data_IF_110754085514
#
_entry.id   IF_110754085514
#
_cell.length_a   1.000
_cell.length_b   1.000
_cell.length_c   1.000
_cell.angle_alpha   90.00
_cell.angle_beta   90.00
_cell.angle_gamma   90.00
#
_symmetry.space_group_name_H-M   'P 1'
#
loop_
_entity.id
_entity.type
_entity.pdbx_description
1 polymer ?
#
# COMPACT_ATOMS: atom_id res chain seq x y z
N UNK A 1 -3.13 -13.16 3.07
CA UNK A 1 -2.23 -12.70 2.30
C UNK A 1 -0.45 -13.25 2.70
N UNK A 2 0.10 -13.42 1.68
CA UNK A 2 1.79 -13.37 1.82
C UNK A 2 2.54 -12.23 2.24
N UNK A 3 3.21 -12.31 3.15
CA UNK A 3 4.09 -10.59 4.03
C UNK A 3 4.81 -9.76 2.65
N UNK A 4 5.32 -10.65 1.28
CA UNK A 4 5.56 -9.85 0.51
C UNK A 4 4.83 -9.20 0.00
N UNK A 5 3.67 -9.59 -0.30
CA UNK A 5 2.41 -8.22 -0.72
C UNK A 5 1.95 -7.62 -0.08
N UNK A 6 2.45 -8.08 1.58
CA UNK A 6 1.74 -7.02 2.63
C UNK A 6 3.10 -5.71 2.18
N UNK A 7 3.84 -5.84 2.37
CA UNK A 7 4.63 -5.23 2.31
C UNK A 7 4.67 -4.05 0.79
N UNK A 8 3.66 -3.86 -0.08
CA UNK A 8 3.53 -3.45 -1.16
C UNK A 8 2.28 -2.65 -1.64
N UNK A 9 1.32 -3.75 -1.44
CA UNK A 9 -0.17 -3.50 -1.76
C UNK A 9 -0.72 -2.27 -0.70
N UNK A 10 -0.72 -2.08 0.55
CA UNK A 10 -1.19 -0.75 1.39
C UNK A 10 -0.73 0.39 1.03
N UNK A 11 0.50 0.66 0.64
CA UNK A 11 1.08 1.73 0.10
C UNK A 11 0.69 2.18 -1.05
N UNK A 12 0.14 1.15 -2.00
CA UNK A 12 -0.35 1.12 -3.35
C UNK A 12 -1.85 1.91 -3.15
N UNK A 13 -2.67 1.17 -2.41
CA UNK A 13 -3.82 1.20 -1.75
C UNK A 13 -3.84 2.97 -1.57
N UNK A 14 -2.82 3.27 -0.34
CA UNK A 14 -2.70 4.78 0.30
C UNK A 14 -2.52 5.99 -0.77
N UNK A 15 -1.73 5.34 -1.70
CA UNK A 15 -1.74 6.37 -3.01
C UNK A 15 -2.87 6.44 -3.82
N UNK A 16 -3.88 5.23 -3.98
CA UNK A 16 -4.80 5.74 -4.77
C UNK A 16 -6.56 6.61 -3.97
N UNK A 17 -5.87 5.71 -2.83
CA UNK A 17 -6.93 6.81 -1.36
C UNK A 17 -6.95 8.21 -1.64
N UNK A 18 -5.67 8.59 -2.14
CA UNK A 18 -5.00 10.23 -2.14
C UNK A 18 -5.60 10.58 -3.00
N UNK A 19 -5.03 9.82 -4.25
CA UNK A 19 -5.44 10.41 -5.91
C UNK A 19 -6.88 10.29 -5.77
N UNK A 20 -7.84 9.60 -5.61
CA UNK A 20 -9.15 9.60 -5.16
C UNK A 20 -9.62 10.84 -4.24
N UNK A 21 -9.01 11.14 -3.54
CA UNK A 21 -9.15 12.50 -2.37
C UNK A 21 -9.04 14.03 -2.96
N UNK A 22 -7.90 13.79 -3.89
CA UNK A 22 -7.49 15.22 -3.98
C UNK A 22 -6.41 15.93 -2.79
N UNK A 23 -6.09 16.89 -3.47
CA UNK A 23 -5.29 18.00 -2.28
C UNK A 23 -5.74 18.36 -0.98
N UNK A 24 -6.71 18.01 -0.88
CA UNK A 24 -7.48 18.23 0.77
C UNK A 24 -7.05 17.08 1.64
N UNK A 25 -6.97 15.78 1.31
CA UNK A 25 -6.19 14.53 1.85
C UNK A 25 -4.42 14.77 1.64
N UNK A 26 -3.82 15.10 0.77
CA UNK A 26 -2.35 15.06 0.18
C UNK A 26 -1.70 16.12 0.84
N UNK A 27 -2.04 17.52 0.11
CA UNK A 27 -1.26 18.89 0.57
C UNK A 27 -1.07 19.35 1.84
N UNK A 28 -1.84 18.91 2.96
CA UNK A 28 -2.42 19.34 3.94
C UNK A 28 -3.08 20.95 3.85
N UNK A 29 -3.78 20.75 2.65
CA UNK A 29 -4.41 22.02 2.04
C UNK A 29 -6.08 22.81 3.00
N UNK A 30 -6.24 21.32 4.15
CA UNK A 30 -7.19 21.71 4.89
C UNK A 30 -6.78 22.34 6.15
N UNK A 31 -7.87 23.52 6.75
CA UNK A 31 -7.11 24.58 8.03
C UNK A 31 -7.36 23.36 9.40
N UNK A 32 -6.25 24.16 10.08
CA UNK A 32 -5.91 22.95 11.16
C UNK A 32 -7.68 23.56 12.09
N UNK A 33 -8.03 22.13 12.58
CA UNK A 33 -9.07 21.97 13.66
C UNK A 33 -9.57 23.77 14.68
N UNK A 34 -8.06 24.38 15.25
CA UNK A 34 -8.25 25.25 15.28
C UNK A 34 -9.06 26.49 14.56
N UNK A 35 -8.82 26.63 13.33
CA UNK A 35 -8.83 27.11 12.24
C UNK A 35 -10.55 27.32 12.35
N UNK A 36 -11.34 25.82 12.24
CA UNK A 36 -12.38 25.58 12.26
C UNK A 36 -13.13 26.25 12.78
N UNK A 37 -12.76 26.19 14.54
CA UNK A 37 -13.49 26.72 15.27
C UNK A 37 -13.13 28.29 15.58
N UNK A 38 -12.72 28.77 14.74
CA UNK A 38 -12.16 30.27 15.07
C UNK A 38 -13.42 31.04 15.00
N UNK A 39 -13.94 32.06 15.64
CA UNK A 39 -15.01 32.84 15.72
C UNK A 39 -15.60 33.59 14.76
N UNK A 40 -13.68 34.02 14.04
CA UNK A 40 -13.68 35.21 12.83
C UNK A 40 -13.93 34.73 11.59
N UNK A 41 -13.49 33.45 11.75
CA UNK A 41 -13.72 32.92 10.08
C UNK A 41 -13.57 31.47 9.97
N UNK A 42 -14.41 30.83 10.85
CA UNK A 42 -15.05 29.40 10.86
C UNK A 42 -15.90 28.90 10.34
N UNK A 43 -16.61 29.87 10.33
CA UNK A 43 -17.79 29.49 9.30
C UNK A 43 -17.75 29.70 7.57
N UNK A 44 -17.07 30.75 7.67
CA UNK A 44 -16.67 31.00 6.04
C UNK A 44 -15.83 29.63 5.46
N UNK A 45 -14.96 29.13 6.38
CA UNK A 45 -14.53 27.88 5.88
C UNK A 45 -14.98 26.67 5.55
N UNK A 46 -15.71 26.32 7.03
CA UNK A 46 -16.64 25.34 7.22
C UNK A 46 -17.61 25.70 5.88
N UNK A 47 -18.08 26.66 5.32
CA UNK A 47 -19.23 27.27 4.05
C UNK A 47 -17.89 26.42 2.94
N UNK A 48 -16.94 26.73 2.63
CA UNK A 48 -16.18 26.70 1.46
C UNK A 48 -15.97 25.31 1.60
N UNK A 49 -15.93 24.36 2.31
CA UNK A 49 -15.32 22.93 2.67
C UNK A 49 -16.80 21.85 2.35
N UNK A 50 -18.17 22.66 1.96
CA UNK A 50 -19.25 21.78 1.64
C UNK A 50 -19.09 20.84 0.09
N UNK A 51 -19.61 20.16 0.41
CA UNK A 51 -19.32 19.14 -0.77
C UNK A 51 -21.36 18.69 -1.12
N UNK A 52 -21.55 17.08 -1.65
CA UNK A 52 -22.44 16.36 -1.21
C UNK A 52 -22.42 15.97 -0.02
N UNK A 53 -21.66 15.83 1.02
CA UNK A 53 -22.32 15.81 2.29
C UNK A 53 -21.77 16.73 3.22
N UNK A 54 -21.60 16.84 4.47
CA UNK A 54 -21.41 17.95 5.31
C UNK A 54 -19.92 18.43 5.54
N UNK A 55 -19.88 19.96 5.89
CA UNK A 55 -18.13 20.01 5.84
C UNK A 55 -17.95 19.16 7.08
N UNK A 56 -18.32 18.85 8.05
CA UNK A 56 -17.57 18.02 9.22
C UNK A 56 -17.25 16.64 8.35
N UNK A 57 -18.33 16.58 8.04
CA UNK A 57 -18.05 14.52 7.99
C UNK A 57 -16.86 14.34 6.82
N UNK A 58 -16.57 15.67 5.42
CA UNK A 58 -15.69 15.56 4.38
C UNK A 58 -14.28 16.01 5.10
N UNK A 59 -14.39 16.54 6.25
CA UNK A 59 -12.80 16.89 7.05
C UNK A 59 -12.56 16.04 7.86
N UNK A 60 -13.49 15.40 8.27
CA UNK A 60 -13.11 14.19 8.70
C UNK A 60 -12.46 13.07 8.02
N UNK A 61 -12.95 12.92 6.91
CA UNK A 61 -12.71 11.62 6.08
C UNK A 61 -11.22 12.10 5.58
N UNK A 62 -11.21 13.42 4.90
CA UNK A 62 -9.96 14.01 4.19
C UNK A 62 -8.84 14.18 5.75
N UNK A 63 -8.93 14.11 7.00
CA UNK A 63 -7.97 13.91 8.02
C UNK A 63 -7.45 12.48 8.62
N UNK A 64 -8.36 11.63 8.15
CA UNK A 64 -7.89 10.44 8.43
C UNK A 64 -7.44 9.73 7.00
N UNK A 65 -7.47 10.13 5.92
CA UNK A 65 -7.03 9.90 4.91
C UNK A 65 -5.43 10.34 5.04
N UNK A 66 -5.20 12.14 5.19
CA UNK A 66 -3.79 12.19 5.60
C UNK A 66 -3.21 11.39 6.34
N UNK A 67 -3.90 11.46 7.76
CA UNK A 67 -3.09 10.33 8.95
C UNK A 67 -2.84 9.23 8.56
N UNK A 68 -3.23 8.54 7.58
CA UNK A 68 -3.05 6.87 7.25
C UNK A 68 -1.67 7.45 6.24
N UNK A 69 -1.92 8.22 5.35
CA UNK A 69 -1.19 8.56 4.50
C UNK A 69 0.22 9.17 4.82
N UNK A 70 0.50 10.36 5.08
CA UNK A 70 1.87 11.18 5.65
C UNK A 70 1.65 11.75 7.12
N UNK A 71 0.96 10.79 7.75
CA UNK A 71 0.84 11.27 9.36
C UNK A 71 1.29 9.84 10.34
N UNK A 72 1.20 10.09 11.40
CA UNK A 72 1.69 9.11 12.11
C UNK A 72 1.02 7.44 12.03
N UNK A 73 0.14 7.69 10.72
CA UNK A 73 -0.61 5.98 11.06
C UNK A 73 0.28 4.82 10.43
N UNK A 74 1.18 4.36 11.55
CA UNK A 74 2.04 3.52 11.07
C UNK A 74 1.46 2.23 10.52
N UNK A 75 1.73 1.78 9.36
CA UNK A 75 0.60 0.54 9.10
C UNK A 75 1.48 -1.04 9.45
N UNK A 76 2.10 -1.01 10.02
CA UNK A 76 3.30 -2.07 10.30
C UNK A 76 3.25 -3.25 9.51
N UNK A 77 3.49 -2.74 8.58
CA UNK A 77 3.16 -3.67 6.99
C UNK A 77 4.91 -4.07 6.18
N UNK A 78 5.27 -3.42 6.72
CA UNK A 78 6.88 -3.49 5.95
C UNK A 78 7.59 -4.46 6.83
N UNK A 79 7.83 -4.23 7.95
CA UNK A 79 9.12 -5.02 8.68
C UNK A 79 7.68 -6.08 9.69
N UNK A 80 6.72 -5.85 10.17
CA UNK A 80 5.68 -6.76 10.45
C UNK A 80 6.49 -8.22 10.55
N UNK A 81 6.97 -9.08 11.27
CA UNK A 81 7.19 -10.65 11.52
C UNK A 81 8.74 -10.49 10.04
N UNK A 82 9.42 -9.55 10.32
CA UNK A 82 10.46 -9.36 9.33
C UNK A 82 10.34 -8.91 7.71
N UNK A 83 11.80 -8.61 7.03
CA UNK A 83 11.71 -7.70 5.95
C UNK A 83 10.97 -8.91 4.64
N UNK A 84 10.79 -7.86 3.96
CA UNK A 84 9.69 -8.62 2.57
C UNK A 84 10.90 -9.48 1.90
N UNK A 85 12.01 -9.28 1.88
CA UNK A 85 13.25 -10.36 1.57
C UNK A 85 13.81 -10.99 2.02
N UNK A 86 13.20 -11.08 3.55
CA UNK A 86 13.33 -12.53 4.43
C UNK A 86 11.78 -13.39 3.99
N UNK A 87 10.85 -12.89 3.42
CA UNK A 87 9.75 -13.78 3.25
C UNK A 87 9.43 -14.40 1.33
N UNK A 88 10.35 -13.59 1.12
CA UNK A 88 10.90 -13.52 -0.67
C UNK A 88 11.95 -14.84 -0.48
N UNK A 89 12.72 -15.33 0.25
CA UNK A 89 13.58 -15.68 0.46
C UNK A 89 13.29 -17.39 0.98
N UNK A 90 12.09 -17.19 1.87
CA UNK A 90 11.05 -18.39 2.24
C UNK A 90 10.75 -19.35 1.00
N UNK A 91 9.79 -18.03 0.14
CA UNK A 91 8.75 -18.44 -0.55
C UNK A 91 10.04 -19.60 -1.77
N UNK A 92 11.71 -18.56 -2.25
CA UNK A 92 12.24 -18.86 -2.80
C UNK A 92 12.55 -20.15 -2.28
N UNK A 93 12.90 -20.83 -1.24
CA UNK A 93 13.51 -22.01 -0.71
C UNK A 93 12.30 -23.03 -0.70
N UNK A 94 11.50 -22.61 -0.58
CA UNK A 94 10.06 -23.93 -0.35
C UNK A 94 9.41 -24.00 -1.64
N UNK A 95 10.10 -23.35 -2.87
CA UNK A 95 9.53 -23.18 -4.29
C UNK A 95 10.11 -24.80 -4.99
N UNK A 96 9.41 -25.72 -5.73
CA UNK A 96 9.62 -27.15 -6.08
C UNK A 96 10.31 -26.59 -7.43
N UNK A 97 11.50 -25.66 -7.95
CA UNK A 97 11.80 -25.46 -8.60
C UNK A 97 12.52 -26.49 -9.83
N UNK A 98 12.78 -27.21 -9.53
CA UNK A 98 13.29 -28.66 -10.68
C UNK A 98 11.84 -29.24 -11.08
N UNK A 99 10.70 -29.70 -10.22
CA UNK A 99 9.81 -29.49 -10.51
C UNK A 99 9.12 -28.55 -12.10
N UNK A 100 9.06 -27.84 -11.84
CA UNK A 100 8.74 -26.52 -12.69
C UNK A 100 9.57 -26.69 -13.90
N UNK A 101 11.05 -26.85 -13.82
CA UNK A 101 11.44 -26.67 -14.76
C UNK A 101 11.71 -28.38 -15.57
N UNK A 102 11.17 -29.23 -15.04
CA UNK A 102 10.43 -30.46 -15.37
C UNK A 102 8.94 -30.29 -16.23
N UNK A 103 8.13 -29.20 -15.74
CA UNK A 103 6.78 -29.16 -16.58
C UNK A 103 7.46 -28.71 -18.06
N UNK A 104 7.92 -27.59 -17.52
CA UNK A 104 8.39 -26.52 -19.04
C UNK A 104 9.31 -26.86 -19.92
N UNK A 105 10.18 -28.64 -20.00
CA UNK A 105 10.82 -28.88 -20.35
C UNK A 105 9.97 -29.63 -21.38
N UNK A 106 9.27 -30.84 -20.85
CA UNK A 106 8.31 -31.57 -21.26
C UNK A 106 7.17 -30.80 -22.46
N UNK A 107 6.80 -29.49 -21.97
CA UNK A 107 5.75 -28.37 -23.06
C UNK A 107 6.81 -28.30 -23.89
N UNK A 108 7.88 -27.89 -23.61
CA UNK A 108 8.78 -27.84 -24.78
C UNK A 108 9.90 -29.19 -25.89
N UNK A 109 8.96 -30.17 -25.19
CA UNK A 109 9.96 -31.31 -26.23
C UNK A 109 11.41 -31.30 -26.08
N UNK A 110 12.09 -30.72 -24.85
CA UNK A 110 13.19 -30.46 -24.74
C UNK A 110 13.83 -32.21 -24.24
N UNK A 111 14.88 -32.98 -24.30
CA UNK A 111 14.82 -34.33 -24.25
C UNK A 111 16.47 -34.19 -22.71
N UNK A 112 17.12 -33.08 -22.88
CA UNK A 112 17.87 -32.49 -21.92
C UNK A 112 17.69 -32.57 -20.92
N UNK A 113 18.11 -33.15 -19.82
CA UNK A 113 18.20 -33.21 -18.40
C UNK A 113 18.47 -31.79 -17.57
N UNK A 114 17.55 -31.77 -16.28
CA UNK A 114 17.71 -30.75 -15.89
C UNK A 114 18.68 -30.46 -15.30
N UNK A 115 19.27 -31.59 -14.54
CA UNK A 115 20.87 -31.59 -14.22
C UNK A 115 21.58 -31.78 -15.11
N UNK A 116 22.67 -31.49 -15.42
CA UNK A 116 23.78 -31.87 -15.94
C UNK A 116 24.25 -33.26 -14.57
N UNK A 117 24.61 -34.34 -15.24
CA UNK A 117 25.15 -35.28 -14.51
C UNK A 117 26.67 -34.65 -14.15
N UNK A 118 27.05 -34.69 -12.95
CA UNK A 118 27.98 -34.59 -12.10
C UNK A 118 29.15 -35.32 -12.77
N UNK A 119 29.94 -34.35 -13.95
CA UNK A 119 31.03 -34.57 -14.15
C UNK A 119 31.66 -35.46 -13.35
N UNK A 120 32.37 -36.65 -13.28
CA UNK A 120 33.41 -37.58 -11.92
C UNK A 120 34.33 -37.00 -12.58
#
# INVERSE_FOLDING_TARGET
>A
MNKVHVATLPYETKMLAVDIAGGIAETGCMPSYIDMKSPIYGEKLLKSLKAGVSSEDRIKMARLLEWLHIGSGVPGCMHGGGSPDTAKAVVKAATKWDQYVDFARVLAKVEAPLKEEKKK
#
